data_IF_162002050019
#
_entry.id   IF_162002050019
#
_cell.length_a   1.000
_cell.length_b   1.000
_cell.length_c   1.000
_cell.angle_alpha   90.00
_cell.angle_beta   90.00
_cell.angle_gamma   90.00
#
_symmetry.space_group_name_H-M   'P 1'
#
loop_
_entity.id
_entity.type
_entity.pdbx_description
1 polymer ?
#
# COMPACT_ATOMS: atom_id res chain seq x y z
N UNK A 1 22.52 0.28 4.42
CA UNK A 1 21.85 -0.53 4.70
C UNK A 1 20.58 -0.57 4.17
N UNK A 2 20.29 -1.93 3.62
CA UNK A 2 19.13 -2.10 2.47
C UNK A 2 17.61 -1.25 3.30
N UNK A 3 17.13 -1.80 4.74
CA UNK A 3 16.06 -1.78 5.06
C UNK A 3 15.88 -0.28 5.85
N UNK A 4 16.76 0.66 6.05
CA UNK A 4 16.49 1.88 6.34
C UNK A 4 16.30 2.53 4.78
N UNK A 5 16.19 2.41 3.67
CA UNK A 5 15.81 3.01 2.58
C UNK A 5 14.32 2.06 2.41
N UNK A 6 13.79 1.40 2.95
CA UNK A 6 12.08 1.15 2.97
C UNK A 6 11.33 1.06 4.57
N UNK A 7 11.48 2.28 5.12
CA UNK A 7 10.90 2.67 6.56
C UNK A 7 9.40 1.97 6.67
N UNK A 8 9.32 0.90 7.06
CA UNK A 8 7.83 0.18 7.33
C UNK A 8 7.14 -0.33 6.40
N UNK A 9 8.15 -0.58 5.30
CA UNK A 9 8.16 -1.81 3.81
C UNK A 9 8.80 -2.98 3.90
N UNK A 10 8.77 -3.91 4.67
CA UNK A 10 9.59 -4.82 5.00
C UNK A 10 9.41 -5.90 3.80
N UNK A 11 8.53 -6.47 3.35
CA UNK A 11 8.78 -7.25 1.84
C UNK A 11 9.39 -6.61 0.72
N UNK A 12 9.42 -5.11 0.72
CA UNK A 12 10.32 -4.62 -0.39
C UNK A 12 11.22 -4.54 0.02
N UNK A 13 11.81 -4.35 0.99
CA UNK A 13 13.02 -4.26 1.91
C UNK A 13 13.71 -6.14 1.65
N UNK A 14 12.88 -7.00 1.61
CA UNK A 14 13.55 -8.06 1.48
C UNK A 14 13.93 -8.44 0.11
N UNK A 15 12.52 -8.11 -0.27
CA UNK A 15 12.69 -8.12 -2.07
C UNK A 15 14.31 -7.82 -2.31
N UNK A 16 14.19 -6.49 -2.16
CA UNK A 16 15.94 -5.52 -2.17
C UNK A 16 16.97 -6.76 -2.11
N UNK A 17 16.67 -7.08 -0.86
CA UNK A 17 17.69 -8.09 -0.40
C UNK A 17 18.27 -9.35 -1.20
N UNK A 18 16.97 -9.48 -1.73
CA UNK A 18 17.03 -10.85 -2.64
C UNK A 18 17.58 -10.37 -3.88
N UNK A 19 17.45 -9.27 -4.69
CA UNK A 19 17.31 -8.85 -6.10
C UNK A 19 18.74 -8.79 -5.97
N UNK A 20 20.07 -8.04 -5.36
CA UNK A 20 20.87 -8.04 -5.33
C UNK A 20 21.83 -9.00 -5.13
N UNK A 21 21.66 -9.87 -3.92
CA UNK A 21 22.19 -11.27 -3.66
C UNK A 21 22.46 -12.43 -5.20
N UNK A 22 21.00 -11.83 -5.68
CA UNK A 22 20.82 -12.97 -7.12
C UNK A 22 22.04 -11.77 -8.05
N UNK A 23 21.77 -10.98 -8.20
CA UNK A 23 23.12 -10.16 -9.38
C UNK A 23 24.02 -10.34 -8.97
N UNK A 24 24.54 -10.43 -7.33
CA UNK A 24 26.20 -11.39 -7.31
C UNK A 24 25.84 -12.40 -7.36
N UNK A 25 25.26 -13.19 -7.12
CA UNK A 25 25.42 -14.88 -7.25
C UNK A 25 25.54 -15.00 -8.60
N UNK A 26 26.10 -16.62 -8.41
CA UNK A 26 26.37 -17.33 -9.65
C UNK A 26 25.47 -17.60 -10.86
N UNK A 27 25.12 -17.91 -11.71
CA UNK A 27 23.49 -18.22 -12.61
C UNK A 27 22.93 -19.42 -11.68
N UNK A 28 23.65 -20.12 -11.09
CA UNK A 28 22.96 -21.72 -10.98
C UNK A 28 22.46 -21.70 -9.08
N UNK A 29 22.72 -20.43 -8.72
CA UNK A 29 21.89 -20.06 -6.71
C UNK A 29 20.95 -19.85 -6.84
N UNK A 30 20.31 -20.42 -5.81
CA UNK A 30 19.09 -20.52 -5.41
C UNK A 30 19.20 -19.53 -4.24
N UNK A 31 18.73 -18.08 -4.04
CA UNK A 31 18.63 -16.87 -3.03
C UNK A 31 17.54 -16.80 -2.44
N UNK A 32 17.66 -17.44 -0.96
CA UNK A 32 15.96 -17.21 0.26
C UNK A 32 16.88 -15.90 0.97
N UNK A 33 15.96 -15.09 0.94
CA UNK A 33 15.86 -14.09 2.10
C UNK A 33 15.08 -14.27 3.21
N UNK A 34 14.83 -14.27 4.52
CA UNK A 34 14.39 -14.51 5.81
C UNK A 34 14.31 -13.19 6.15
N UNK A 35 13.19 -12.78 6.36
CA UNK A 35 12.95 -11.50 7.66
C UNK A 35 12.62 -11.82 8.74
N UNK A 36 13.29 -11.42 9.82
CA UNK A 36 12.25 -11.46 11.40
C UNK A 36 11.86 -10.59 11.71
N UNK A 37 11.12 -9.53 11.90
CA UNK A 37 10.06 -8.71 12.34
C UNK A 37 10.06 -9.33 14.28
N UNK A 38 11.08 -8.77 15.14
CA UNK A 38 10.81 -8.60 16.96
C UNK A 38 9.46 -7.58 16.77
N UNK A 39 8.34 -7.88 16.91
CA UNK A 39 7.16 -6.93 17.33
C UNK A 39 7.63 -6.43 18.68
N UNK A 40 7.57 -5.77 18.59
CA UNK A 40 7.72 -4.86 20.78
C UNK A 40 6.22 -5.40 21.13
N UNK A 41 6.05 -6.43 21.53
CA UNK A 41 4.87 -6.76 22.05
C UNK A 41 4.66 -8.21 21.94
N UNK A 42 5.38 -8.92 22.48
CA UNK A 42 5.13 -10.65 22.96
C UNK A 42 4.52 -10.60 23.63
N UNK A 43 3.04 -11.54 24.33
CA UNK A 43 2.73 -12.31 25.28
C UNK A 43 1.74 -11.55 26.14
N UNK A 44 0.15 -12.23 26.00
CA UNK A 44 -0.95 -11.96 26.58
C UNK A 44 -1.05 -10.86 28.07
N UNK A 45 -2.27 -9.87 27.15
CA UNK A 45 -2.61 -9.10 27.75
C UNK A 45 -3.88 -9.04 27.52
N UNK A 46 -5.06 -8.96 28.30
CA UNK A 46 -6.87 -9.47 28.30
C UNK A 46 -6.79 -7.59 27.94
N UNK A 47 -8.05 -7.41 27.41
CA UNK A 47 -8.47 -6.34 27.61
C UNK A 47 -8.91 -5.65 28.59
N UNK A 48 -8.64 -4.70 29.16
CA UNK A 48 -9.27 -4.22 30.49
C UNK A 48 -10.49 -2.82 29.91
N UNK A 49 -11.35 -3.36 29.60
CA UNK A 49 -12.46 -2.34 29.52
C UNK A 49 -12.42 -1.72 31.06
N UNK A 50 -12.54 -0.09 31.42
CA UNK A 50 -12.83 0.23 32.54
C UNK A 50 -13.90 1.63 32.16
N UNK A 51 -14.94 1.07 32.04
CA UNK A 51 -16.55 1.99 32.17
C UNK A 51 -16.18 2.55 33.61
N UNK A 52 -16.54 4.04 33.60
CA UNK A 52 -17.41 4.56 34.54
C UNK A 52 -18.32 5.68 34.13
N UNK A 53 -19.66 5.78 33.92
CA UNK A 53 -20.61 6.36 33.34
C UNK A 53 -20.92 7.41 34.51
N UNK A 54 -21.01 8.70 34.66
CA UNK A 54 -22.05 9.11 35.27
C UNK A 54 -22.73 10.19 34.49
N UNK A 55 -24.66 9.64 34.49
CA UNK A 55 -24.92 10.61 33.67
C UNK A 55 -25.55 11.84 34.69
N UNK A 56 -26.17 13.65 33.74
CA UNK A 56 -27.17 13.89 33.88
C UNK A 56 -27.54 14.30 32.39
N UNK A 57 -29.16 14.47 32.95
CA UNK A 57 -30.21 14.92 31.80
C UNK A 57 -30.72 16.07 31.68
N UNK A 58 -30.70 16.35 30.49
CA UNK A 58 -31.87 17.56 30.07
C UNK A 58 -31.63 18.87 28.87
N UNK A 59 -32.18 19.43 28.36
CA UNK A 59 -33.34 18.34 27.48
C UNK A 59 -33.22 18.63 26.11
N UNK A 60 -34.05 17.72 24.97
CA UNK A 60 -33.75 18.01 23.83
C UNK A 60 -33.83 19.03 23.16
N UNK A 61 -32.87 19.46 22.03
CA UNK A 61 -33.14 19.83 20.78
C UNK A 61 -32.57 19.12 19.73
N UNK A 62 -33.47 18.93 18.48
CA UNK A 62 -33.30 19.21 17.03
C UNK A 62 -32.41 18.42 16.56
N UNK A 63 -32.15 16.86 15.76
CA UNK A 63 -31.43 16.92 14.69
C UNK A 63 -30.18 17.24 14.12
N UNK A 64 -28.87 17.02 14.15
CA UNK A 64 -27.89 17.36 13.39
C UNK A 64 -27.16 16.01 13.16
N UNK A 65 -27.55 15.63 11.41
CA UNK A 65 -26.62 13.85 12.23
C UNK A 65 -24.89 14.32 11.80
N UNK A 66 -24.59 14.29 12.57
CA UNK A 66 -22.74 14.15 12.88
C UNK A 66 -22.14 13.01 13.39
N UNK A 67 -22.11 11.72 12.93
CA UNK A 67 -21.49 10.49 13.33
C UNK A 67 -20.21 11.01 11.66
N UNK A 68 -19.10 11.91 11.78
CA UNK A 68 -18.39 11.68 10.75
C UNK A 68 -17.50 10.56 11.49
N UNK A 69 -17.47 9.31 10.76
CA UNK A 69 -16.72 8.24 10.96
C UNK A 69 -15.59 8.46 10.15
N UNK A 70 -14.40 8.97 11.69
CA UNK A 70 -12.99 9.11 11.24
C UNK A 70 -12.37 7.48 10.75
N UNK A 71 -13.13 6.96 10.06
CA UNK A 71 -12.14 5.74 9.83
C UNK A 71 -12.54 5.39 8.64
N UNK A 72 -12.50 6.52 7.44
CA UNK A 72 -12.39 6.57 6.07
C UNK A 72 -11.08 7.03 5.52
N UNK A 73 -10.21 6.41 4.28
CA UNK A 73 -9.09 7.13 4.38
C UNK A 73 -8.90 7.22 2.27
N UNK A 74 -8.78 8.46 2.26
CA UNK A 74 -8.26 8.35 0.30
C UNK A 74 -7.41 7.80 0.28
N UNK A 75 -7.19 6.82 -0.65
CA UNK A 75 -6.10 5.66 -1.41
C UNK A 75 -6.27 5.85 -3.11
N UNK A 76 -5.18 5.82 -3.35
CA UNK A 76 -4.83 5.26 -4.68
C UNK A 76 -3.98 4.23 -4.96
N UNK A 77 -4.12 3.47 -5.43
CA UNK A 77 -3.22 2.32 -6.59
C UNK A 77 -2.73 1.97 -7.47
N UNK A 78 -1.86 1.03 -7.50
CA UNK A 78 -1.23 0.41 -8.77
C UNK A 78 -1.37 -1.08 -8.65
N UNK A 79 -1.75 -1.62 -9.44
CA UNK A 79 -2.06 -3.09 -9.40
C UNK A 79 -1.64 -4.04 -10.54
N UNK A 80 -1.21 -5.16 -10.44
CA UNK A 80 -0.43 -6.05 -11.29
C UNK A 80 -0.95 -6.92 -10.67
N UNK A 81 -1.72 -8.36 -12.45
CA UNK A 81 -2.29 -9.38 -12.15
C UNK A 81 -0.55 -10.24 -12.22
N UNK A 82 -0.94 -11.59 -11.43
CA UNK A 82 -0.03 -12.38 -12.12
C UNK A 82 -0.52 -14.05 -11.93
N UNK A 83 -0.35 -14.98 -12.54
CA UNK A 83 -0.80 -16.60 -12.62
C UNK A 83 0.04 -16.79 -11.70
N UNK A 84 0.50 -18.25 -10.78
CA UNK A 84 1.00 -18.86 -10.42
C UNK A 84 0.01 -20.21 -10.80
N UNK A 85 1.11 -20.96 -11.82
CA UNK A 85 0.76 -21.76 -12.32
C UNK A 85 1.26 -22.13 -13.92
N UNK A 86 1.24 -23.10 -14.35
CA UNK A 86 1.54 -23.64 -16.01
C UNK A 86 0.23 -22.71 -16.88
N UNK A 87 0.68 -21.89 -17.75
CA UNK A 87 -0.05 -21.36 -18.50
C UNK A 87 -1.41 -21.84 -19.21
N UNK A 88 -2.61 -21.66 -18.70
CA UNK A 88 -3.82 -21.59 -19.31
C UNK A 88 -4.56 -20.55 -19.64
N UNK A 89 -4.17 -20.26 -20.89
CA UNK A 89 -4.85 -18.97 -21.26
C UNK A 89 -4.57 -19.84 -23.41
N UNK A 90 -5.70 -20.28 -23.90
CA UNK A 90 -5.87 -21.03 -25.55
C UNK A 90 -5.12 -19.87 -26.23
N UNK A 91 -4.73 -18.52 -25.76
CA UNK A 91 -4.33 -17.34 -26.62
C UNK A 91 -2.97 -17.08 -26.95
N UNK A 92 -2.12 -17.73 -26.27
CA UNK A 92 -1.13 -17.43 -25.99
C UNK A 92 -0.11 -16.59 -25.41
N UNK A 93 -0.65 -15.11 -24.82
CA UNK A 93 -0.02 -14.39 -24.05
C UNK A 93 0.48 -15.24 -23.07
N UNK A 94 1.36 -14.82 -22.44
CA UNK A 94 2.56 -15.06 -21.27
C UNK A 94 2.32 -14.35 -20.33
N UNK A 95 0.92 -14.68 -19.25
CA UNK A 95 1.14 -14.19 -18.07
C UNK A 95 2.19 -14.22 -17.56
N UNK A 96 2.24 -12.94 -16.61
CA UNK A 96 3.79 -12.73 -16.43
C UNK A 96 3.40 -13.81 -15.04
N UNK A 97 4.91 -14.15 -14.15
CA UNK A 97 4.88 -15.01 -12.98
C UNK A 97 4.50 -13.91 -11.91
N UNK A 98 4.14 -14.47 -10.92
CA UNK A 98 4.16 -13.79 -9.62
C UNK A 98 5.74 -13.24 -9.03
N UNK A 99 6.84 -13.70 -9.27
CA UNK A 99 7.90 -13.10 -9.28
C UNK A 99 8.38 -11.81 -10.26
N UNK A 100 8.00 -12.42 -11.83
CA UNK A 100 8.51 -10.95 -12.66
C UNK A 100 7.42 -10.03 -11.81
N UNK A 101 6.08 -10.19 -11.84
CA UNK A 101 5.25 -9.34 -11.39
C UNK A 101 5.76 -8.33 -10.34
N UNK A 102 6.42 -9.09 -9.19
CA UNK A 102 7.20 -8.77 -7.89
C UNK A 102 8.48 -8.04 -7.82
N UNK A 103 9.25 -8.09 -8.91
CA UNK A 103 9.96 -7.49 -9.31
C UNK A 103 9.65 -6.23 -10.05
N UNK A 104 9.13 -6.32 -10.75
CA UNK A 104 8.12 -4.45 -11.57
C UNK A 104 7.39 -3.82 -10.53
N UNK A 105 7.14 -4.90 -9.41
CA UNK A 105 6.35 -3.85 -8.24
C UNK A 105 7.32 -2.89 -7.32
N UNK A 106 8.55 -3.88 -6.97
CA UNK A 106 9.45 -2.73 -6.36
C UNK A 106 10.39 -2.50 -6.96
N UNK A 107 10.61 -2.27 -8.37
CA UNK A 107 11.07 -1.11 -9.18
C UNK A 107 10.15 0.06 -9.01
N UNK A 108 8.72 -0.29 -9.37
CA UNK A 108 7.97 1.01 -9.37
C UNK A 108 7.95 1.72 -8.18
N UNK A 109 7.88 1.01 -7.16
CA UNK A 109 7.95 1.64 -5.69
C UNK A 109 9.07 2.27 -5.39
N UNK A 110 10.60 1.83 -5.83
CA UNK A 110 11.33 2.92 -5.77
C UNK A 110 11.42 4.08 -6.22
N UNK A 111 10.94 4.00 -7.47
CA UNK A 111 10.89 5.43 -8.34
C UNK A 111 10.02 6.21 -7.78
N UNK A 112 8.65 5.50 -6.93
CA UNK A 112 7.66 6.20 -6.40
C UNK A 112 8.37 7.06 -5.16
N UNK A 113 9.02 5.90 -4.28
CA UNK A 113 10.03 6.46 -3.42
C UNK A 113 10.86 7.62 -3.21
N UNK A 114 11.56 7.50 -4.26
CA UNK A 114 12.34 8.85 -4.59
C UNK A 114 11.75 10.04 -5.09
N UNK A 115 10.49 10.13 -6.09
CA UNK A 115 10.05 11.00 -6.20
C UNK A 115 9.43 11.73 -4.85
N UNK A 116 8.56 10.89 -4.46
CA UNK A 116 8.03 11.17 -3.00
C UNK A 116 8.58 11.92 -2.11
N UNK A 117 10.09 11.43 -1.91
CA UNK A 117 11.05 11.85 -1.04
C UNK A 117 11.34 13.54 -1.81
N UNK A 118 12.06 13.84 -3.08
CA UNK A 118 11.85 14.82 -3.50
C UNK A 118 11.07 15.85 -3.72
N UNK A 119 9.21 15.35 -3.41
CA UNK A 119 8.35 16.53 -3.27
C UNK A 119 8.54 17.01 -2.35
N UNK A 120 8.09 16.04 -0.70
CA UNK A 120 8.31 15.71 0.46
C UNK A 120 9.74 17.07 0.54
N UNK A 121 10.79 16.93 -0.14
CA UNK A 121 11.75 18.53 0.34
C UNK A 121 11.49 19.26 -0.62
N UNK A 122 10.85 19.41 -1.27
CA UNK A 122 10.54 20.96 -2.02
C UNK A 122 9.28 21.25 -1.43
N UNK A 123 8.10 20.69 -1.17
CA UNK A 123 7.42 21.19 -0.68
C UNK A 123 7.11 21.00 0.87
N UNK A 124 8.10 21.47 1.50
CA UNK A 124 8.33 21.22 3.18
C UNK A 124 7.12 22.14 3.30
N UNK A 125 6.25 21.85 4.44
CA UNK A 125 5.45 22.83 4.51
C UNK A 125 3.73 22.99 4.03
N UNK A 126 4.03 22.02 2.74
CA UNK A 126 2.30 21.85 2.44
C UNK A 126 1.72 20.78 2.81
N UNK A 127 0.18 20.59 3.13
CA UNK A 127 -0.82 19.38 3.05
C UNK A 127 -0.16 18.47 2.55
N UNK A 128 0.43 16.95 3.35
CA UNK A 128 0.39 16.08 2.68
C UNK A 128 -0.47 15.29 0.88
N UNK A 129 -1.49 15.79 1.51
CA UNK A 129 -2.67 15.72 0.04
C UNK A 129 -2.59 15.69 -0.82
N UNK A 130 -1.52 17.18 -1.35
CA UNK A 130 -1.43 18.03 -2.28
C UNK A 130 -0.03 17.47 -3.27
N UNK A 131 0.80 16.82 -2.27
CA UNK A 131 2.15 16.76 -3.29
C UNK A 131 1.72 15.20 -3.41
N UNK A 132 0.88 14.23 -2.81
CA UNK A 132 0.60 12.93 -2.84
C UNK A 132 -0.79 12.96 -4.55
N UNK A 133 -1.32 13.80 -4.67
CA UNK A 133 -1.81 13.90 -5.95
C UNK A 133 -1.34 14.70 -6.73
N UNK A 134 -0.36 15.28 -6.61
CA UNK A 134 0.71 16.23 -7.68
C UNK A 134 1.51 15.44 -8.44
N UNK A 135 2.07 13.99 -8.28
CA UNK A 135 2.77 12.80 -8.27
C UNK A 135 2.93 12.89 -9.99
N UNK A 136 3.60 13.04 -10.85
CA UNK A 136 3.40 12.96 -12.29
C UNK A 136 4.08 11.47 -12.88
N UNK A 137 5.24 10.93 -11.76
CA UNK A 137 5.60 9.63 -12.06
C UNK A 137 4.15 8.67 -11.89
N UNK A 138 3.52 8.55 -10.12
CA UNK A 138 2.79 7.88 -10.36
C UNK A 138 1.43 7.69 -11.37
N UNK A 139 1.29 8.63 -12.27
CA UNK A 139 0.52 9.20 -13.45
C UNK A 139 0.47 8.09 -14.26
N UNK A 140 1.81 8.52 -14.65
CA UNK A 140 2.44 7.50 -15.46
C UNK A 140 2.96 6.12 -15.35
N UNK A 141 3.11 5.79 -14.33
CA UNK A 141 3.61 4.43 -14.31
C UNK A 141 2.28 3.65 -13.93
N UNK A 142 1.17 4.16 -13.47
CA UNK A 142 -0.10 3.96 -12.97
C UNK A 142 -0.92 3.34 -14.43
N UNK A 143 -0.58 3.96 -15.36
CA UNK A 143 -1.29 3.90 -16.68
C UNK A 143 -0.65 3.27 -17.54
N UNK A 144 0.57 3.05 -17.37
CA UNK A 144 1.86 2.21 -18.31
C UNK A 144 1.50 0.69 -17.45
N UNK A 145 1.75 0.19 -16.72
CA UNK A 145 1.63 -0.64 -15.71
C UNK A 145 0.10 -1.63 -14.86
N UNK A 146 -0.93 -0.26 -14.41
CA UNK A 146 -1.67 -0.70 -13.59
C UNK A 146 -3.14 -1.34 -14.34
N UNK A 147 -3.26 -2.56 -13.86
CA UNK A 147 -4.15 -3.03 -14.78
C UNK A 147 -5.89 -3.43 -13.55
N UNK A 148 -5.64 -2.34 -13.01
CA UNK A 148 -7.07 -1.92 -12.04
C UNK A 148 -7.69 -1.02 -13.23
N UNK A 149 -9.06 -1.38 -13.33
CA UNK A 149 -10.31 -0.75 -13.91
C UNK A 149 -10.26 0.99 -13.63
N UNK A 150 -9.50 0.97 -12.55
CA UNK A 150 -9.37 2.91 -11.72
C UNK A 150 -8.22 3.52 -12.38
N UNK A 151 -7.42 2.49 -13.33
CA UNK A 151 -6.21 3.07 -14.39
C UNK A 151 -6.83 4.06 -15.06
N UNK A 152 -7.16 3.84 -15.70
CA UNK A 152 -8.53 4.24 -16.91
C UNK A 152 -8.98 5.76 -16.34
N UNK A 153 -9.00 6.51 -15.33
CA UNK A 153 -9.21 7.64 -14.71
C UNK A 153 -8.11 8.16 -15.28
N UNK A 154 -8.65 9.73 -16.17
CA UNK A 154 -7.57 10.84 -16.50
C UNK A 154 -6.99 11.37 -15.48
N UNK A 155 -5.68 12.24 -15.71
CA UNK A 155 -5.17 13.54 -14.87
C UNK A 155 -4.63 12.51 -13.51
N UNK A 156 -5.22 13.36 -12.51
CA UNK A 156 -4.31 12.86 -11.28
C UNK A 156 -5.37 12.19 -10.63
N UNK A 157 -6.59 11.52 -11.21
CA UNK A 157 -7.08 10.22 -10.79
C UNK A 157 -6.93 9.04 -11.07
N UNK A 158 -5.92 9.18 -12.07
CA UNK A 158 -5.14 7.60 -12.17
C UNK A 158 -5.16 7.31 -10.99
N UNK A 159 -5.79 5.67 -11.25
CA UNK A 159 -5.60 4.72 -9.77
C UNK A 159 -6.19 4.86 -8.67
N UNK A 160 -6.93 5.85 -8.77
CA UNK A 160 -7.76 6.81 -7.18
C UNK A 160 -9.21 5.83 -7.08
N UNK A 161 -8.95 5.19 -5.61
CA UNK A 161 -9.92 4.31 -5.14
C UNK A 161 -11.50 5.12 -4.37
N UNK A 162 -11.06 6.73 -4.53
CA UNK A 162 -11.64 7.38 -3.51
C UNK A 162 -11.53 6.88 -2.18
N UNK A 163 -12.35 7.41 -1.36
CA UNK A 163 -12.56 7.55 0.44
C UNK A 163 -12.88 5.97 0.51
N UNK A 164 -11.87 4.98 1.15
CA UNK A 164 -12.19 3.95 1.42
C UNK A 164 -12.65 3.61 3.15
N UNK A 165 -13.15 2.98 3.29
CA UNK A 165 -14.11 2.94 4.87
C UNK A 165 -13.39 1.83 5.33
N UNK A 166 -13.42 1.47 6.68
CA UNK A 166 -12.46 0.57 7.41
C UNK A 166 -13.06 -0.84 6.66
N UNK A 167 -14.56 -1.06 6.49
CA UNK A 167 -15.15 -2.05 5.78
C UNK A 167 -15.05 -2.53 4.76
N UNK A 168 -14.81 -1.75 3.82
CA UNK A 168 -14.14 -1.84 2.20
C UNK A 168 -12.93 -2.33 2.70
N UNK A 169 -12.01 -2.00 3.22
CA UNK A 169 -10.50 -1.92 3.48
C UNK A 169 -10.26 -3.41 4.10
N UNK A 170 -11.16 -3.94 5.20
CA UNK A 170 -10.85 -5.29 4.97
C UNK A 170 -11.47 -6.25 4.66
N UNK A 171 -12.43 -6.08 3.43
CA UNK A 171 -13.36 -6.46 2.45
C UNK A 171 -12.08 -7.00 1.03
N UNK A 172 -10.68 -6.32 1.23
CA UNK A 172 -10.00 -6.14 0.08
C UNK A 172 -8.59 -7.37 0.11
N UNK A 173 -8.92 -7.97 1.51
CA UNK A 173 -7.77 -9.17 1.70
C UNK A 173 -6.56 -8.84 2.02
N UNK A 174 -5.66 -9.89 2.74
CA UNK A 174 -4.38 -9.83 3.12
C UNK A 174 -4.69 -8.94 4.03
N UNK A 175 -3.26 -8.09 4.38
CA UNK A 175 -3.07 -7.05 5.59
C UNK A 175 -3.28 -5.75 5.14
N UNK A 176 -4.30 -5.33 4.09
CA UNK A 176 -4.24 -4.19 3.88
C UNK A 176 -4.99 -3.03 4.81
N UNK A 177 -5.77 -3.43 5.39
CA UNK A 177 -6.56 -2.47 6.28
C UNK A 177 -4.92 -2.18 7.40
N UNK A 178 -4.29 -2.89 7.44
CA UNK A 178 -3.02 -2.59 8.64
C UNK A 178 -2.08 -1.92 8.03
N UNK A 179 -1.72 -2.04 6.67
CA UNK A 179 -1.23 -1.36 5.76
C UNK A 179 -1.58 0.20 5.90
N UNK A 180 -3.01 0.38 5.57
CA UNK A 180 -3.71 1.61 5.50
C UNK A 180 -3.35 2.56 6.99
N UNK A 181 -3.81 1.94 8.13
CA UNK A 181 -3.57 2.31 8.71
C UNK A 181 -1.84 2.61 9.63
N UNK A 182 -1.17 2.31 8.94
CA UNK A 182 0.19 2.24 9.12
C UNK A 182 0.41 3.61 8.39
N UNK A 183 0.21 3.96 7.64
CA UNK A 183 0.27 4.90 6.64
C UNK A 183 -0.04 6.14 6.58
N UNK A 184 1.19 7.03 6.49
CA UNK A 184 0.37 8.67 6.55
C UNK A 184 0.04 9.25 4.91
N UNK A 185 -0.91 10.35 5.12
CA UNK A 185 -0.84 10.86 3.70
C UNK A 185 0.20 11.09 3.03
N UNK A 186 0.00 10.69 2.16
CA UNK A 186 1.31 10.71 0.64
C UNK A 186 2.54 9.71 1.03
N UNK A 187 2.48 8.67 1.81
CA UNK A 187 2.96 7.86 2.16
C UNK A 187 2.76 6.77 0.99
N UNK A 188 3.69 5.56 0.69
CA UNK A 188 3.34 4.71 -0.21
C UNK A 188 3.28 3.22 0.79
N UNK A 189 2.53 2.41 0.66
CA UNK A 189 2.60 0.97 1.24
C UNK A 189 3.80 -0.04 0.71
N UNK A 190 3.75 -1.05 1.67
CA UNK A 190 4.40 -2.06 0.98
C UNK A 190 3.23 -2.85 -0.26
N UNK A 191 4.27 -3.97 -0.19
CA UNK A 191 3.67 -4.86 -1.26
C UNK A 191 2.34 -5.61 -0.97
N UNK A 192 1.28 -5.53 -1.21
CA UNK A 192 -0.16 -6.16 -0.51
C UNK A 192 -0.05 -7.05 -1.56
N UNK A 193 -0.66 -8.43 -1.79
CA UNK A 193 -0.89 -9.89 -2.34
C UNK A 193 -2.67 -9.91 -1.41
N UNK A 194 -3.16 -9.93 -3.11
CA UNK A 194 -4.76 -10.18 -2.86
C UNK A 194 -4.99 -11.40 -3.56
N UNK A 195 -6.07 -12.03 -4.43
CA UNK A 195 -6.82 -12.69 -5.43
C UNK A 195 -6.40 -12.17 -6.65
N UNK A 196 -6.67 -10.22 -6.56
CA UNK A 196 -6.47 -9.63 -7.94
C UNK A 196 -5.37 -9.79 -8.56
N UNK A 197 -4.38 -9.80 -7.49
CA UNK A 197 -2.76 -9.80 -7.92
C UNK A 197 -2.27 -8.77 -6.62
N UNK A 198 -1.04 -8.25 -6.90
CA UNK A 198 -0.09 -7.35 -5.92
C UNK A 198 -0.37 -6.03 -6.06
N UNK A 199 -0.61 -5.13 -5.20
CA UNK A 199 -1.03 -3.75 -4.79
C UNK A 199 -0.15 -3.00 -4.06
N UNK A 200 0.60 -1.52 -5.41
CA UNK A 200 1.08 -0.54 -4.03
C UNK A 200 -0.26 0.30 -3.92
N UNK A 201 -0.51 0.55 -2.43
CA UNK A 201 -0.88 2.03 -2.36
C UNK A 201 -0.37 3.18 -2.36
N UNK A 202 -0.84 3.92 -2.01
CA UNK A 202 -0.52 5.42 -1.46
C UNK A 202 -1.87 5.96 -0.63
N UNK A 203 -1.74 6.32 0.64
CA UNK A 203 -2.55 7.09 1.00
C UNK A 203 -2.77 8.45 0.81
N UNK A 204 -3.35 9.11 0.62
CA UNK A 204 -3.71 10.28 -0.01
C UNK A 204 -4.06 11.18 1.16
N UNK A 205 -5.44 11.09 2.03
CA UNK A 205 -5.75 11.30 3.12
C UNK A 205 -5.96 10.62 4.24
#
# INVERSE_FOLDING_TARGET
DIALAFPNQPRAAVGEVVTKAVERSAPTAQCTAVEVWLLAGGVLGMAEEVGAETKDEGPAKKKQKTTTDMTSARLRHIMLKFQDGAPKTPDGKKVRSKAEAETLMRKIMRDLNEEAKELKSKHRGRKPEDYALKSERFTKLCKEHSECPSAQKGGAMCGDLGWVSKDMQSKRGGNFRELVAALRPGDYSDIVTSMEGLHLLQRIA
#
